data_IF_507892381421
#
_entry.id   IF_507892381421
#
_cell.length_a   1.000
_cell.length_b   1.000
_cell.length_c   1.000
_cell.angle_alpha   90.00
_cell.angle_beta   90.00
_cell.angle_gamma   90.00
#
_symmetry.space_group_name_H-M   'P 1'
#
loop_
_entity.id
_entity.type
_entity.pdbx_description
1 polymer ?
#
# COMPACT_ATOMS: atom_id res chain seq x y z
N UNK A 1 -19.01 21.55 -4.28
CA UNK A 1 -18.27 21.19 -2.75
C UNK A 1 -16.64 20.88 -3.08
N UNK A 2 -16.27 21.56 -1.91
CA UNK A 2 -14.31 21.98 -2.18
C UNK A 2 -13.78 19.76 -1.71
N UNK A 3 -12.93 19.38 -2.13
CA UNK A 3 -12.50 18.17 -1.61
C UNK A 3 -11.53 18.77 -0.77
N UNK A 4 -11.04 17.18 -0.19
CA UNK A 4 -10.37 18.24 0.89
C UNK A 4 -9.13 18.49 0.51
N UNK A 5 -8.70 18.13 -0.42
CA UNK A 5 -6.75 18.99 -1.08
C UNK A 5 -7.09 19.76 -1.07
N UNK A 6 -8.31 20.72 -1.45
CA UNK A 6 -8.18 21.96 -1.61
C UNK A 6 -8.93 23.19 -0.78
N UNK A 7 -9.00 22.35 0.47
CA UNK A 7 -9.57 22.72 1.77
C UNK A 7 -8.26 23.94 2.38
N UNK A 8 -8.74 25.07 2.61
CA UNK A 8 -6.79 25.71 3.61
C UNK A 8 -6.98 24.60 4.57
N UNK A 9 -5.43 24.65 4.83
CA UNK A 9 -4.42 24.18 5.90
C UNK A 9 -4.40 22.26 5.48
N UNK A 10 -4.43 22.09 3.96
CA UNK A 10 -4.13 20.98 3.34
C UNK A 10 -2.28 21.20 3.18
N UNK A 11 -1.67 19.90 3.64
CA UNK A 11 -2.08 18.58 4.22
C UNK A 11 -1.85 18.28 6.12
N UNK A 12 -2.40 19.46 6.54
CA UNK A 12 -2.21 19.46 8.08
C UNK A 12 -3.18 19.34 8.80
N UNK A 13 -3.03 17.39 8.68
CA UNK A 13 -4.53 16.82 9.51
C UNK A 13 -4.33 17.29 11.29
N UNK A 14 -5.41 17.24 11.10
CA UNK A 14 -5.46 17.37 12.82
C UNK A 14 -6.23 15.97 12.97
N UNK A 15 -6.38 15.30 14.39
CA UNK A 15 -7.53 14.61 14.87
C UNK A 15 -7.80 14.53 16.35
N UNK A 16 -8.55 14.54 17.12
CA UNK A 16 -8.97 14.36 18.17
C UNK A 16 -7.87 13.40 19.10
N UNK A 17 -6.98 13.79 19.83
CA UNK A 17 -5.76 12.55 20.44
C UNK A 17 -6.78 11.40 21.84
N UNK A 18 -7.86 12.37 22.60
CA UNK A 18 -8.69 11.72 23.40
C UNK A 18 -9.34 10.43 23.16
N UNK A 19 -10.10 10.72 21.72
CA UNK A 19 -11.10 9.97 21.01
C UNK A 19 -10.50 8.30 20.78
N UNK A 20 -8.91 9.16 20.33
CA UNK A 20 -8.24 7.60 19.70
C UNK A 20 -7.00 6.92 21.08
N UNK A 21 -7.04 7.62 21.88
CA UNK A 21 -6.56 7.39 23.24
C UNK A 21 -6.39 5.89 23.52
N UNK A 22 -7.87 5.62 24.32
CA UNK A 22 -8.33 3.99 24.10
C UNK A 22 -7.96 2.87 23.18
N UNK A 23 -8.19 3.52 21.63
CA UNK A 23 -8.20 2.15 20.42
C UNK A 23 -6.58 2.02 20.21
N UNK A 24 -6.21 3.53 20.58
CA UNK A 24 -4.25 3.12 20.04
C UNK A 24 -3.55 2.25 21.26
N UNK A 25 -3.88 2.63 22.40
CA UNK A 25 -3.49 1.41 23.79
C UNK A 25 -3.88 0.56 23.26
N UNK A 26 -4.90 -0.13 23.13
CA UNK A 26 -5.38 -1.45 22.93
C UNK A 26 -4.78 -2.19 21.48
N UNK A 27 -4.38 -0.79 20.53
CA UNK A 27 -3.69 -1.62 19.55
C UNK A 27 -2.08 -2.10 19.61
N UNK A 28 -1.63 -0.76 20.34
CA UNK A 28 -0.30 -1.01 20.85
C UNK A 28 0.18 -2.24 22.03
N UNK A 29 -0.65 -2.50 22.66
CA UNK A 29 -0.53 -3.54 23.99
C UNK A 29 -0.52 -5.06 23.10
N UNK A 30 -1.44 -5.41 22.14
CA UNK A 30 -2.04 -6.34 21.30
C UNK A 30 -0.38 -6.23 20.49
N UNK A 31 0.15 -5.24 20.36
CA UNK A 31 1.52 -5.90 19.26
C UNK A 31 2.22 -5.71 20.25
N UNK A 32 2.13 -4.83 21.56
CA UNK A 32 3.59 -5.46 22.15
C UNK A 32 3.66 -7.17 22.74
N UNK A 33 2.10 -7.66 22.58
CA UNK A 33 2.10 -8.84 23.14
C UNK A 33 2.56 -10.22 22.36
N UNK A 34 2.58 -9.56 20.79
CA UNK A 34 2.31 -10.84 19.59
C UNK A 34 4.37 -10.34 19.17
N UNK A 35 4.66 -8.76 19.54
CA UNK A 35 6.20 -9.24 19.27
C UNK A 35 6.52 -10.07 20.62
N UNK A 36 6.54 -9.80 21.84
CA UNK A 36 7.13 -10.78 22.96
C UNK A 36 6.67 -12.48 22.65
N UNK A 37 5.92 -13.23 22.20
CA UNK A 37 5.42 -14.21 21.60
C UNK A 37 6.09 -14.70 20.44
N UNK A 38 6.79 -13.95 19.43
CA UNK A 38 7.51 -13.72 18.62
C UNK A 38 8.84 -14.43 18.97
N UNK A 39 9.58 -13.45 19.40
CA UNK A 39 10.64 -13.29 20.78
C UNK A 39 10.56 -15.04 21.30
N UNK A 40 10.12 -15.59 21.19
CA UNK A 40 10.27 -16.69 22.25
C UNK A 40 9.81 -17.99 21.20
N UNK A 41 9.44 -18.17 19.51
CA UNK A 41 9.25 -18.79 18.82
C UNK A 41 10.61 -19.17 18.37
N UNK A 42 11.31 -20.47 17.93
CA UNK A 42 12.61 -20.60 17.14
C UNK A 42 12.22 -20.11 15.59
N UNK A 43 13.27 -20.29 15.14
CA UNK A 43 13.72 -19.54 13.82
C UNK A 43 12.84 -20.33 12.31
N UNK A 44 12.79 -21.02 12.71
CA UNK A 44 11.76 -21.83 11.56
C UNK A 44 10.15 -21.62 11.92
N UNK A 45 9.72 -21.24 13.47
CA UNK A 45 7.83 -21.09 13.56
C UNK A 45 8.39 -19.74 13.23
N UNK A 46 8.87 -18.82 13.16
CA UNK A 46 8.78 -17.40 12.80
C UNK A 46 8.57 -17.38 11.01
N UNK A 47 9.52 -18.33 10.45
CA UNK A 47 9.35 -17.99 8.91
C UNK A 47 7.60 -18.56 8.20
N UNK A 48 7.52 -19.85 9.16
CA UNK A 48 6.21 -20.00 8.99
C UNK A 48 5.43 -19.14 9.16
N UNK A 49 5.37 -18.36 10.36
CA UNK A 49 3.98 -17.50 11.04
C UNK A 49 4.36 -16.17 9.77
N UNK A 50 5.11 -16.01 9.38
CA UNK A 50 5.53 -15.04 8.52
C UNK A 50 4.78 -15.21 7.04
N UNK A 51 5.23 -16.30 6.78
CA UNK A 51 4.99 -17.01 5.31
C UNK A 51 3.28 -16.81 5.31
N UNK A 52 2.81 -17.15 6.53
CA UNK A 52 1.18 -17.26 6.24
C UNK A 52 0.58 -15.72 6.77
N UNK A 53 0.64 -15.19 7.23
CA UNK A 53 0.62 -13.44 7.36
C UNK A 53 0.83 -12.81 6.57
N UNK A 54 1.92 -12.89 5.52
CA UNK A 54 2.17 -12.70 4.18
C UNK A 54 1.81 -12.75 2.87
N UNK A 55 1.15 -13.96 2.98
CA UNK A 55 0.30 -14.87 1.98
C UNK A 55 -1.17 -14.34 2.23
N UNK A 56 -1.73 -14.42 3.51
CA UNK A 56 -3.36 -13.82 3.75
C UNK A 56 -2.76 -12.26 3.56
N UNK A 57 -1.90 -11.58 3.81
CA UNK A 57 -2.14 -9.98 2.89
C UNK A 57 -1.76 -9.59 1.71
N UNK A 58 -0.83 -10.27 1.10
CA UNK A 58 -1.08 -10.44 -0.72
C UNK A 58 -2.73 -10.73 -0.86
N UNK A 59 -3.03 -11.76 -0.77
CA UNK A 59 -5.04 -12.30 -0.92
C UNK A 59 -5.58 -11.38 -0.86
N UNK A 60 -5.72 -10.87 0.89
CA UNK A 60 -6.67 -9.97 0.75
C UNK A 60 -6.75 -8.86 0.47
N UNK A 61 -5.06 -8.07 0.01
CA UNK A 61 -5.36 -6.81 -0.54
C UNK A 61 -5.51 -7.09 -2.16
N UNK A 62 -5.38 -8.02 -2.75
CA UNK A 62 -5.77 -8.02 -4.28
C UNK A 62 -7.22 -8.20 -4.33
N UNK A 63 -7.72 -9.36 -3.26
CA UNK A 63 -9.13 -9.12 -3.52
C UNK A 63 -9.96 -7.96 -3.22
N UNK A 64 -9.34 -6.72 -2.55
CA UNK A 64 -9.92 -5.52 -2.38
C UNK A 64 -10.28 -4.67 -3.41
N UNK A 65 -8.84 -5.05 -5.10
CA UNK A 65 -9.00 -4.89 -5.85
C UNK A 65 -9.80 -5.29 -6.59
N UNK A 66 -10.93 -6.15 -6.34
CA UNK A 66 -11.43 -7.09 -7.31
C UNK A 66 -10.34 -8.18 -8.20
N UNK A 67 -8.90 -8.45 -7.42
CA UNK A 67 -8.09 -9.33 -8.34
C UNK A 67 -8.31 -10.72 -7.38
N UNK A 68 -8.30 -11.98 -8.05
CA UNK A 68 -8.36 -13.60 -7.23
C UNK A 68 -7.37 -14.34 -7.27
N UNK A 69 -6.26 -13.88 -6.98
CA UNK A 69 -4.83 -14.73 -6.66
C UNK A 69 -5.20 -16.05 -5.92
N UNK A 70 -4.11 -16.85 -6.98
CA UNK A 70 -3.88 -18.56 -6.08
C UNK A 70 -3.20 -18.44 -4.81
N UNK A 71 -4.17 -18.80 -3.99
CA UNK A 71 -3.58 -18.51 -2.46
C UNK A 71 -1.73 -19.77 -1.79
N UNK A 72 -2.00 -20.70 -3.01
CA UNK A 72 -0.69 -21.61 -3.57
C UNK A 72 0.36 -21.00 -4.49
N UNK A 73 0.16 -20.37 -5.07
CA UNK A 73 1.08 -19.67 -6.10
C UNK A 73 1.73 -18.16 -5.19
N UNK A 74 0.79 -17.61 -4.49
CA UNK A 74 1.08 -17.01 -3.78
C UNK A 74 2.34 -17.65 -2.27
N UNK A 75 1.65 -18.32 -1.82
CA UNK A 75 2.44 -19.02 -0.64
C UNK A 75 3.75 -19.36 -1.43
N UNK A 76 3.60 -20.33 -2.92
CA UNK A 76 4.78 -20.87 -3.30
C UNK A 76 5.87 -19.44 -3.71
N UNK A 77 5.87 -18.66 -4.21
CA UNK A 77 6.23 -16.98 -4.48
C UNK A 77 6.99 -16.68 -2.92
N UNK A 78 6.50 -16.45 -1.87
CA UNK A 78 6.47 -16.02 -0.74
C UNK A 78 8.10 -16.85 0.22
N UNK A 79 7.32 -18.58 -0.15
CA UNK A 79 8.02 -19.48 0.90
C UNK A 79 9.75 -19.54 -0.07
N UNK A 80 9.55 -19.50 -1.41
CA UNK A 80 11.07 -19.36 -2.16
C UNK A 80 11.41 -17.74 -2.44
N UNK A 81 11.21 -16.84 -1.39
CA UNK A 81 11.54 -15.46 -1.35
C UNK A 81 12.07 -15.44 0.43
N UNK A 82 11.52 -16.11 0.76
CA UNK A 82 12.30 -16.41 2.67
C UNK A 82 12.91 -18.14 2.68
N UNK A 83 13.54 -18.52 1.84
CA UNK A 83 14.33 -19.66 1.53
C UNK A 83 13.61 -20.89 2.18
N UNK A 84 12.71 -21.11 1.93
CA UNK A 84 12.02 -22.01 2.59
C UNK A 84 12.16 -23.18 1.47
N UNK A 85 11.65 -24.69 2.12
CA UNK A 85 11.21 -25.73 1.34
C UNK A 85 10.41 -25.43 0.64
N UNK A 86 10.22 -25.42 -1.06
CA UNK A 86 9.03 -25.07 -2.06
C UNK A 86 8.68 -26.32 -3.04
N UNK A 87 9.46 -27.64 -2.25
CA UNK A 87 9.11 -28.78 -3.27
C UNK A 87 7.83 -29.37 -2.95
N UNK A 88 7.11 -29.25 -4.63
CA UNK A 88 5.44 -29.47 -5.19
C UNK A 88 4.68 -28.31 -4.84
N UNK A 89 4.91 -27.39 -4.99
CA UNK A 89 4.65 -25.81 -4.66
C UNK A 89 4.02 -25.62 -6.09
N UNK A 90 3.39 -24.51 -6.88
CA UNK A 90 2.81 -24.46 -8.00
C UNK A 90 3.88 -23.26 -8.34
N UNK A 91 4.53 -22.87 -9.55
CA UNK A 91 4.94 -21.57 -10.20
C UNK A 91 4.14 -20.49 -10.21
N UNK A 92 4.38 -19.60 -9.46
CA UNK A 92 3.57 -18.47 -9.25
C UNK A 92 3.41 -17.56 -10.76
N UNK A 93 2.44 -17.05 -10.84
CA UNK A 93 2.17 -16.31 -12.31
C UNK A 93 2.88 -14.92 -12.48
N UNK A 94 3.01 -13.83 -13.27
CA UNK A 94 3.81 -12.98 -13.36
C UNK A 94 3.08 -11.91 -12.06
N UNK A 95 1.70 -11.76 -12.21
CA UNK A 95 0.92 -10.67 -11.25
C UNK A 95 0.94 -11.20 -10.25
N UNK A 96 1.30 -12.31 -9.48
CA UNK A 96 1.60 -13.21 -8.14
C UNK A 96 2.63 -12.17 -8.10
N UNK A 97 4.42 -12.79 -8.55
CA UNK A 97 5.36 -12.36 -8.23
C UNK A 97 5.15 -11.10 -8.30
N UNK A 98 5.20 -9.76 -8.94
CA UNK A 98 4.50 -8.50 -8.67
C UNK A 98 4.38 -8.21 -7.66
N UNK A 99 3.12 -8.44 -7.17
CA UNK A 99 2.56 -8.17 -5.90
C UNK A 99 3.82 -8.93 -4.84
N UNK A 100 3.91 -9.99 -4.83
CA UNK A 100 4.90 -10.65 -3.81
C UNK A 100 6.37 -9.63 -3.36
N UNK A 101 6.64 -9.44 -4.93
CA UNK A 101 8.08 -8.51 -4.20
C UNK A 101 7.77 -6.95 -3.59
N UNK A 102 6.69 -6.36 -4.22
CA UNK A 102 6.19 -5.28 -3.35
C UNK A 102 6.36 -5.18 -2.05
N UNK A 103 5.27 -6.23 -1.66
CA UNK A 103 5.24 -6.34 -0.20
C UNK A 103 6.30 -7.16 0.61
N UNK A 104 6.98 -7.99 -0.14
CA UNK A 104 8.52 -8.05 0.36
C UNK A 104 9.06 -7.27 0.59
N UNK A 105 9.45 -6.67 -0.43
CA UNK A 105 10.60 -5.09 -0.28
C UNK A 105 9.93 -3.80 1.00
N UNK A 106 8.92 -3.68 1.17
CA UNK A 106 7.96 -3.26 2.17
C UNK A 106 8.15 -3.24 3.45
N UNK A 107 8.01 -4.76 3.42
CA UNK A 107 8.13 -5.62 4.96
C UNK A 107 9.08 -5.87 5.51
N UNK A 108 10.59 -5.83 4.49
CA UNK A 108 12.04 -6.24 4.57
C UNK A 108 13.11 -5.12 4.86
N UNK A 109 12.61 -3.88 4.01
CA UNK A 109 13.27 -2.96 4.10
C UNK A 109 12.78 -1.82 4.61
N UNK A 110 11.77 -1.98 5.41
CA UNK A 110 11.06 -0.53 6.25
C UNK A 110 11.26 0.18 6.76
N UNK A 111 12.97 0.00 7.03
CA UNK A 111 13.84 1.12 7.56
C UNK A 111 14.43 1.95 7.03
N UNK A 112 14.50 1.72 5.23
CA UNK A 112 14.96 2.26 4.16
C UNK A 112 14.00 3.42 3.78
N UNK A 113 14.66 4.67 3.95
CA UNK A 113 13.41 5.83 3.54
C UNK A 113 12.56 5.71 2.38
N UNK A 114 11.84 5.74 2.24
CA UNK A 114 10.76 6.33 1.15
C UNK A 114 11.02 6.97 0.70
N UNK A 115 11.13 6.62 -1.33
CA UNK A 115 11.68 7.49 -2.07
C UNK A 115 11.16 7.86 -3.25
N UNK A 116 10.88 8.53 -4.05
CA UNK A 116 10.16 8.26 -5.81
C UNK A 116 10.67 7.46 -6.51
N UNK A 117 11.67 6.76 -6.31
CA UNK A 117 11.74 5.66 -6.99
C UNK A 117 11.45 4.54 -6.66
N UNK A 118 11.45 4.42 -5.49
CA UNK A 118 10.67 3.49 -4.50
C UNK A 118 9.44 2.59 -4.76
N UNK A 119 8.68 4.01 -4.66
CA UNK A 119 7.30 3.93 -5.20
C UNK A 119 6.80 3.75 -6.31
N UNK A 120 7.66 3.89 -7.38
CA UNK A 120 7.63 4.07 -8.77
C UNK A 120 8.22 2.49 -9.17
N UNK A 121 8.63 1.59 -8.08
CA UNK A 121 9.91 0.40 -8.25
C UNK A 121 8.19 -0.13 -7.89
N UNK A 122 7.83 -0.13 -6.67
CA UNK A 122 6.77 -1.05 -6.44
C UNK A 122 5.36 -1.06 -7.70
N UNK A 123 5.02 0.21 -8.03
CA UNK A 123 4.07 0.12 -8.84
C UNK A 123 4.47 -0.29 -10.46
N UNK A 124 5.88 -0.03 -11.06
CA UNK A 124 6.18 -1.09 -11.96
C UNK A 124 6.11 -2.84 -11.77
N UNK A 125 6.35 -3.09 -10.21
CA UNK A 125 6.50 -4.58 -10.13
C UNK A 125 4.46 -4.94 -10.11
N UNK A 126 3.63 -4.27 -10.00
CA UNK A 126 2.22 -4.15 -9.90
C UNK A 126 2.02 -4.12 -11.43
N UNK A 127 2.71 -3.71 -12.25
CA UNK A 127 1.83 -3.82 -13.75
C UNK A 127 3.24 -3.81 -14.62
N UNK A 128 3.53 -4.85 -14.75
CA UNK A 128 4.52 -5.80 -15.39
C UNK A 128 4.71 -5.14 -16.99
N UNK A 129 3.55 -5.42 -17.62
CA UNK A 129 2.85 -5.39 -18.79
C UNK A 129 2.92 -3.88 -19.59
N UNK A 130 2.64 -2.58 -18.67
CA UNK A 130 2.36 -1.47 -19.02
C UNK A 130 1.06 -1.26 -19.10
N UNK A 131 -0.29 -2.29 -18.57
CA UNK A 131 -1.82 -2.38 -18.76
C UNK A 131 -1.93 -2.51 -16.99
N UNK A 132 -3.30 -1.60 -17.09
CA UNK A 132 -4.67 -2.46 -16.17
C UNK A 132 -5.59 -2.74 -16.95
N UNK A 133 -5.75 -4.52 -17.21
CA UNK A 133 -6.33 -5.38 -17.73
C UNK A 133 -5.98 -4.99 -19.34
N UNK A 134 -6.90 -4.58 -20.31
CA UNK A 134 -6.76 -4.15 -21.40
C UNK A 134 -6.71 -2.65 -21.74
N UNK A 135 -6.51 -1.62 -20.88
CA UNK A 135 -5.92 -0.55 -21.10
C UNK A 135 -4.98 0.01 -20.90
N UNK A 136 -3.88 0.49 -21.73
CA UNK A 136 -2.38 1.25 -21.29
C UNK A 136 -2.70 1.92 -19.97
N UNK A 137 -1.60 2.14 -19.45
CA UNK A 137 -1.61 3.20 -17.82
C UNK A 137 0.13 3.62 -18.12
N UNK A 138 0.26 4.56 -17.51
CA UNK A 138 1.10 5.07 -17.24
C UNK A 138 1.97 4.22 -15.90
N UNK A 139 3.11 3.51 -16.29
CA UNK A 139 3.55 2.70 -15.28
C UNK A 139 4.67 2.97 -14.43
N UNK A 140 5.32 3.10 -13.51
CA UNK A 140 5.99 3.38 -12.73
C UNK A 140 6.74 4.91 -12.78
N UNK A 141 5.61 5.70 -12.98
CA UNK A 141 5.56 7.14 -12.84
C UNK A 141 4.37 8.28 -12.89
N UNK A 142 4.29 9.12 -11.46
CA UNK A 142 3.00 9.56 -11.37
C UNK A 142 2.03 9.41 -12.74
N UNK A 143 1.02 9.59 -12.81
CA UNK A 143 -0.10 9.60 -13.57
C UNK A 143 -0.21 10.93 -14.83
N UNK A 144 -0.10 11.30 -15.68
CA UNK A 144 -0.11 12.01 -16.53
C UNK A 144 -1.71 13.03 -16.64
N UNK A 145 -1.70 14.41 -16.97
CA UNK A 145 -2.82 15.09 -17.37
C UNK A 145 -3.46 14.60 -18.24
N UNK A 146 -3.24 13.43 -19.31
CA UNK A 146 -4.05 12.78 -20.37
C UNK A 146 -4.76 11.30 -19.57
N UNK A 147 -4.07 10.76 -18.24
CA UNK A 147 -4.91 10.11 -17.61
C UNK A 147 -6.58 10.52 -17.36
N UNK A 148 -6.52 12.21 -17.44
CA UNK A 148 -7.89 12.53 -17.13
C UNK A 148 -7.65 12.77 -15.19
N UNK A 149 -9.10 13.67 -14.80
CA UNK A 149 -9.20 13.12 -13.71
C UNK A 149 -9.73 12.32 -12.66
N UNK A 150 -8.91 11.83 -11.83
CA UNK A 150 -8.70 10.63 -10.30
C UNK A 150 -9.99 10.87 -10.26
N UNK A 151 -10.66 10.23 -10.38
CA UNK A 151 -12.40 10.10 -9.87
C UNK A 151 -12.80 9.17 -8.62
N UNK A 152 -13.50 8.69 -7.59
CA UNK A 152 -14.33 8.10 -6.95
C UNK A 152 -15.91 8.62 -7.39
N UNK A 153 -16.55 7.67 -8.38
CA UNK A 153 -17.37 7.76 -8.92
C UNK A 153 -18.66 6.88 -8.63
N UNK A 154 -19.98 6.71 -8.63
CA UNK A 154 -21.45 5.76 -8.70
C UNK A 154 -21.95 6.09 -9.45
N UNK A 155 -23.30 5.26 -10.02
CA UNK A 155 -23.97 4.86 -11.15
C UNK A 155 -23.37 4.81 -12.38
N UNK A 156 -24.47 4.70 -13.25
CA UNK A 156 -24.29 3.80 -14.42
C UNK A 156 -23.24 4.46 -14.81
N UNK A 157 -22.42 3.81 -16.42
CA UNK A 157 -21.31 4.70 -17.51
C UNK A 157 -22.63 5.61 -18.02
N UNK A 158 -22.07 6.78 -18.02
CA UNK A 158 -22.34 8.22 -18.48
C UNK A 158 -23.77 9.10 -17.66
N UNK A 159 -23.50 8.38 -16.56
CA UNK A 159 -24.41 9.06 -15.40
C UNK A 159 -23.69 9.08 -13.92
N UNK A 160 -22.36 9.20 -13.88
CA UNK A 160 -21.52 8.76 -12.74
C UNK A 160 -22.06 10.54 -11.88
N UNK A 161 -22.14 9.92 -11.04
CA UNK A 161 -21.68 11.34 -9.76
C UNK A 161 -20.35 10.72 -9.08
N UNK A 162 -19.77 12.01 -9.12
CA UNK A 162 -18.38 12.20 -8.50
C UNK A 162 -18.34 12.89 -6.76
N UNK A 163 -18.01 11.25 -6.08
CA UNK A 163 -18.17 11.67 -4.74
C UNK A 163 -16.63 12.46 -4.63
N UNK A 164 -15.64 12.06 -4.98
CA UNK A 164 -14.15 12.60 -4.81
C UNK A 164 -13.18 12.50 -6.07
N UNK A 165 -13.02 13.68 -6.37
CA UNK A 165 -11.82 14.29 -7.69
C UNK A 165 -10.45 14.11 -6.74
N UNK A 166 -9.23 13.51 -7.07
CA UNK A 166 -8.17 13.95 -6.35
C UNK A 166 -6.98 15.10 -7.25
N UNK A 167 -5.92 15.17 -6.53
CA UNK A 167 -5.78 16.76 -6.90
C UNK A 167 -4.57 16.22 -8.83
N UNK A 168 -4.64 17.78 -9.05
CA UNK A 168 -4.92 17.42 -10.79
C UNK A 168 -2.85 17.23 -10.86
N UNK A 169 -2.76 16.49 -11.89
CA UNK A 169 -1.49 15.30 -12.50
C UNK A 169 -0.40 17.01 -12.36
N UNK A 170 -0.53 17.71 -12.74
CA UNK A 170 0.55 18.83 -12.20
C UNK A 170 0.63 19.01 -11.00
N UNK A 171 -0.44 18.78 -10.05
CA UNK A 171 -0.06 18.91 -8.80
C UNK A 171 1.32 17.82 -7.68
N UNK A 172 1.46 16.61 -8.78
CA UNK A 172 1.61 15.69 -8.29
C UNK A 172 2.93 15.50 -7.71
N UNK A 173 3.67 16.27 -8.68
CA UNK A 173 4.89 16.01 -8.05
C UNK A 173 4.99 16.93 -6.78
N UNK A 174 4.74 18.11 -6.50
CA UNK A 174 4.67 18.95 -5.43
C UNK A 174 4.20 18.27 -4.09
N UNK A 175 2.56 17.78 -4.44
CA UNK A 175 2.37 17.10 -3.05
C UNK A 175 2.98 15.76 -2.40
N UNK A 176 3.66 15.00 -3.37
CA UNK A 176 4.05 13.61 -3.56
C UNK A 176 5.77 13.82 -2.91
N UNK A 177 6.75 14.90 -3.03
CA UNK A 177 7.14 15.21 -2.59
C UNK A 177 7.54 15.67 -1.20
N UNK A 178 6.26 16.49 -0.80
CA UNK A 178 5.73 16.98 0.71
C UNK A 178 5.31 15.64 1.04
N UNK A 179 4.63 15.08 0.81
CA UNK A 179 4.15 13.53 1.38
C UNK A 179 5.11 12.59 1.66
N UNK A 180 6.68 12.48 1.26
CA UNK A 180 7.82 11.55 0.99
C UNK A 180 8.11 12.37 2.13
N UNK A 181 9.05 14.27 1.94
CA UNK A 181 9.33 14.67 2.94
C UNK A 181 9.36 14.18 4.18
N UNK A 182 7.83 14.36 4.39
CA UNK A 182 7.08 14.08 6.17
C UNK A 182 6.64 12.94 6.39
N UNK A 183 6.72 12.05 5.79
CA UNK A 183 6.94 9.99 6.08
C UNK A 183 8.40 10.09 6.37
N UNK A 184 9.25 10.29 5.68
CA UNK A 184 10.78 10.39 6.46
C UNK A 184 11.25 11.28 7.09
N UNK A 185 10.30 11.84 7.96
CA UNK A 185 10.68 13.22 9.08
C UNK A 185 11.20 12.09 10.42
N UNK A 186 11.65 12.50 11.35
CA UNK A 186 11.60 11.70 12.34
C UNK A 186 10.28 12.02 13.22
N UNK A 187 10.45 10.89 14.19
CA UNK A 187 9.11 10.44 14.76
C UNK A 187 8.27 11.60 15.27
N UNK A 188 7.57 11.97 15.08
CA UNK A 188 6.90 13.16 15.88
C UNK A 188 5.12 12.97 16.49
N UNK A 189 5.02 11.64 16.13
CA UNK A 189 3.48 10.83 16.89
C UNK A 189 3.93 9.76 16.60
N UNK A 190 2.94 9.10 17.44
CA UNK A 190 2.74 7.40 17.56
C UNK A 190 3.02 6.77 16.21
N UNK A 191 3.74 5.50 15.62
CA UNK A 191 3.93 5.00 14.42
C UNK A 191 2.49 4.24 14.01
N UNK A 192 1.52 4.36 14.43
CA UNK A 192 0.14 3.36 14.38
C UNK A 192 -1.04 4.73 13.64
N UNK A 193 -0.26 6.18 14.39
CA UNK A 193 -1.10 6.92 14.12
C UNK A 193 -0.49 7.53 12.68
N UNK A 194 0.73 7.67 12.57
CA UNK A 194 1.56 8.15 11.03
C UNK A 194 1.16 7.12 10.39
N UNK A 195 1.23 5.50 10.39
CA UNK A 195 0.43 4.80 9.36
C UNK A 195 -0.70 5.31 8.88
N UNK A 196 -1.92 5.50 10.01
CA UNK A 196 -2.94 6.20 9.39
C UNK A 196 -3.05 7.19 8.60
N UNK A 197 -2.14 8.19 8.78
CA UNK A 197 -2.17 9.66 7.99
C UNK A 197 -1.85 9.25 6.52
N UNK A 198 -0.58 8.18 6.77
CA UNK A 198 -0.08 8.03 5.59
C UNK A 198 -0.53 7.25 4.32
N UNK A 199 -1.15 6.42 5.07
CA UNK A 199 -2.35 5.73 4.41
C UNK A 199 -3.43 6.57 3.51
N UNK A 200 -3.95 7.70 4.52
CA UNK A 200 -5.57 8.70 4.49
C UNK A 200 -4.74 9.45 3.11
N UNK A 201 -3.55 10.38 3.30
CA UNK A 201 -3.02 10.32 2.82
C UNK A 201 -2.28 10.72 1.01
N UNK A 202 -2.01 9.09 0.95
CA UNK A 202 -1.46 8.88 -0.10
C UNK A 202 -2.51 8.17 -1.39
N UNK A 203 -3.71 7.67 -0.51
CA UNK A 203 -5.19 7.36 -1.36
C UNK A 203 -5.83 8.50 -2.05
N UNK A 204 -5.87 10.00 -1.45
CA UNK A 204 -5.97 11.01 -1.40
C UNK A 204 -5.42 12.15 -2.16
N UNK A 205 -4.43 11.57 -2.54
CA UNK A 205 -3.21 12.04 -3.85
C UNK A 205 -3.42 11.31 -5.01
N UNK A 206 -3.53 9.67 -4.98
CA UNK A 206 -3.86 9.18 -5.80
C UNK A 206 -2.95 9.09 -7.20
N UNK A 207 -1.49 9.06 -6.69
CA UNK A 207 -0.66 9.54 -7.58
C UNK A 207 -0.53 8.46 -8.79
N UNK A 208 -0.80 7.34 -9.35
CA UNK A 208 -0.89 6.42 -10.08
C UNK A 208 -2.32 5.90 -10.99
N UNK A 209 -1.91 6.24 -12.05
CA UNK A 209 -3.32 5.61 -13.20
C UNK A 209 -4.29 4.54 -12.70
N UNK A 210 -3.49 3.43 -12.26
CA UNK A 210 -4.42 2.69 -11.27
C UNK A 210 -2.97 1.90 -10.44
N UNK A 211 -3.34 1.38 -9.37
CA UNK A 211 -3.07 0.75 -8.26
C UNK A 211 -2.29 1.15 -7.09
#
# INVERSE_FOLDING_TARGET
>A
MAYIHEKPGWPEFTWDGESLAGPLATVRHKQGRLLGKMEALVFDLRAEASLAVLTSDVVKSSAIEGEKLNPDEVRSSIARRLGLDVAGLPKAGRDVEGVVEMMLDGTRHFEKPLTKKRLFDWHASLFPTGRSGMNRITVGAWRKKEAGAMQVVSGPVGRENVHFEAPEADRLEAEMSRFIKWFNAPPAMDPVLKAGIAHFWFVTIHPFEDG
#
